data_IF_543683376327
#
_entry.id   IF_543683376327
#
_cell.length_a   1.000
_cell.length_b   1.000
_cell.length_c   1.000
_cell.angle_alpha   90.00
_cell.angle_beta   90.00
_cell.angle_gamma   90.00
#
_symmetry.space_group_name_H-M   'P 1'
#
loop_
_entity.id
_entity.type
_entity.pdbx_description
1 polymer ?
#
# COMPACT_ATOMS: atom_id res chain seq x y z
N UNK A 1 -32.24 16.89 12.19
CA UNK A 1 -31.75 17.69 13.00
C UNK A 1 -30.50 18.58 12.56
N UNK A 2 -30.44 20.17 12.17
CA UNK A 2 -29.30 20.50 12.08
C UNK A 2 -28.71 20.57 13.40
N UNK A 3 -26.97 20.48 13.25
CA UNK A 3 -26.47 20.78 14.58
C UNK A 3 -26.08 22.36 14.90
N UNK A 4 -26.32 22.22 16.51
CA UNK A 4 -26.05 23.74 17.36
C UNK A 4 -24.23 24.48 16.83
N UNK A 5 -24.03 24.99 17.07
CA UNK A 5 -22.95 26.13 16.97
C UNK A 5 -22.22 25.39 18.36
N UNK A 6 -22.67 24.68 19.14
CA UNK A 6 -22.08 24.31 20.30
C UNK A 6 -21.48 22.41 20.07
N UNK A 7 -22.60 21.85 19.45
CA UNK A 7 -22.53 20.75 19.12
C UNK A 7 -21.10 20.54 18.22
N UNK A 8 -20.85 21.22 17.23
CA UNK A 8 -20.29 21.28 16.25
C UNK A 8 -19.08 21.80 16.75
N UNK A 9 -18.52 22.58 17.86
CA UNK A 9 -17.45 23.39 18.77
C UNK A 9 -17.01 21.93 19.70
N UNK A 10 -17.98 21.55 20.16
CA UNK A 10 -17.39 19.87 21.06
C UNK A 10 -17.21 19.03 20.28
N UNK A 11 -17.75 18.37 19.49
CA UNK A 11 -17.21 17.42 18.74
C UNK A 11 -15.45 17.53 17.65
N UNK A 12 -15.69 19.17 17.41
CA UNK A 12 -14.16 19.40 16.78
C UNK A 12 -13.04 19.01 17.81
N UNK A 13 -13.49 19.72 19.22
CA UNK A 13 -12.61 19.78 20.47
C UNK A 13 -12.19 17.96 20.64
N UNK A 14 -13.39 17.24 20.73
CA UNK A 14 -13.25 16.21 21.14
C UNK A 14 -12.23 15.41 20.04
N UNK A 15 -12.52 15.25 18.83
CA UNK A 15 -11.39 14.59 17.00
C UNK A 15 -10.44 15.48 17.52
N UNK A 16 -9.66 16.10 18.04
CA UNK A 16 -8.44 17.33 17.82
C UNK A 16 -7.92 16.13 19.46
N UNK A 17 -8.69 16.26 20.11
CA UNK A 17 -8.03 15.72 22.00
C UNK A 17 -7.90 14.13 21.17
N UNK A 18 -8.86 13.37 20.51
CA UNK A 18 -8.70 11.98 20.28
C UNK A 18 -7.50 11.65 19.55
N UNK A 19 -6.89 12.60 18.22
CA UNK A 19 -5.80 12.66 17.91
C UNK A 19 -4.35 13.24 18.62
N UNK A 20 -4.48 13.93 19.48
CA UNK A 20 -3.45 14.17 20.63
C UNK A 20 -3.13 15.41 20.22
N UNK A 21 -3.56 16.95 19.34
CA UNK A 21 -3.10 18.00 18.36
C UNK A 21 -3.42 18.99 19.72
N UNK A 22 -2.47 19.67 20.20
CA UNK A 22 -2.80 21.09 20.42
C UNK A 22 -3.19 21.69 19.87
N UNK A 23 -4.08 22.91 20.56
CA UNK A 23 -4.76 24.08 20.01
C UNK A 23 -3.37 24.87 19.22
N UNK A 24 -2.33 24.89 19.55
CA UNK A 24 -1.26 25.29 19.09
C UNK A 24 -0.81 24.79 17.25
N UNK A 25 -1.00 23.61 17.58
CA UNK A 25 -0.60 23.05 16.26
C UNK A 25 -1.35 22.81 15.15
N UNK A 26 -2.70 22.99 16.02
CA UNK A 26 -3.85 23.13 14.69
C UNK A 26 -3.65 24.91 14.36
N UNK A 27 -4.23 25.76 15.14
CA UNK A 27 -3.89 26.91 14.84
C UNK A 27 -2.77 27.50 13.42
N UNK A 28 -1.72 26.53 14.24
CA UNK A 28 -0.34 26.81 12.73
C UNK A 28 -0.43 26.09 11.78
N UNK A 29 -1.23 25.21 11.32
CA UNK A 29 -1.85 24.34 10.31
C UNK A 29 -2.94 25.11 9.69
N UNK A 30 -3.75 26.22 10.34
CA UNK A 30 -4.69 26.87 9.93
C UNK A 30 -4.33 28.39 9.54
N UNK A 31 -3.48 28.53 10.03
CA UNK A 31 -2.52 29.99 9.31
C UNK A 31 -3.50 31.34 10.53
N UNK A 32 -3.97 30.31 11.50
CA UNK A 32 -4.53 31.55 12.88
C UNK A 32 -4.00 31.53 13.87
N UNK A 33 -4.30 31.87 14.66
CA UNK A 33 -4.11 32.54 16.26
C UNK A 33 -4.46 31.64 17.27
N UNK A 34 -3.86 30.80 17.85
CA UNK A 34 -4.38 30.18 19.12
C UNK A 34 -5.46 29.97 19.72
N UNK A 35 -5.83 31.51 20.60
CA UNK A 35 -6.76 32.32 20.55
C UNK A 35 -8.24 31.83 19.82
N UNK A 36 -8.00 32.18 18.50
CA UNK A 36 -9.07 31.66 17.65
C UNK A 36 -9.46 30.29 17.87
N UNK A 37 -8.82 29.08 17.79
CA UNK A 37 -8.86 27.77 18.11
C UNK A 37 -9.56 27.67 18.95
N UNK A 38 -8.85 28.39 20.48
CA UNK A 38 -9.93 28.18 21.46
C UNK A 38 -11.48 28.75 21.29
N UNK A 39 -11.69 29.50 20.54
CA UNK A 39 -12.77 30.35 20.44
C UNK A 39 -14.02 29.42 19.69
N UNK A 40 -13.21 28.80 18.74
CA UNK A 40 -14.15 27.78 17.76
C UNK A 40 -14.25 27.06 18.85
N UNK A 41 -13.48 25.84 19.56
CA UNK A 41 -14.02 24.91 20.53
C UNK A 41 -14.50 25.31 21.83
N UNK A 42 -14.96 26.77 21.74
CA UNK A 42 -15.45 26.93 23.04
C UNK A 42 -17.09 27.20 22.73
N UNK A 43 -17.61 27.36 21.71
CA UNK A 43 -18.92 27.71 20.53
C UNK A 43 -18.70 29.10 20.43
N UNK A 44 -18.17 30.22 20.85
CA UNK A 44 -17.85 31.29 21.07
C UNK A 44 -17.88 32.01 19.55
N UNK A 45 -17.21 31.41 18.95
CA UNK A 45 -16.53 31.81 17.70
C UNK A 45 -17.27 30.75 16.71
N UNK A 46 -17.92 31.13 15.49
CA UNK A 46 -18.52 30.00 14.46
C UNK A 46 -16.92 29.50 13.58
N UNK A 47 -16.99 28.16 13.30
CA UNK A 47 -16.28 28.17 12.48
C UNK A 47 -16.35 28.40 10.78
N UNK A 48 -16.09 28.88 10.08
CA UNK A 48 -16.08 29.08 8.47
C UNK A 48 -16.05 27.94 8.00
N UNK A 49 -16.39 27.65 6.65
CA UNK A 49 -16.89 26.59 5.88
C UNK A 49 -15.19 26.35 5.27
N UNK A 50 -14.50 26.77 5.18
CA UNK A 50 -12.82 26.57 4.74
C UNK A 50 -12.52 26.19 6.03
N UNK A 51 -12.55 26.66 7.00
CA UNK A 51 -11.73 26.34 8.35
C UNK A 51 -12.26 25.10 9.08
N UNK A 52 -13.95 24.97 8.80
CA UNK A 52 -14.47 22.98 8.68
C UNK A 52 -13.91 22.46 7.91
N UNK A 53 -13.17 23.06 6.77
CA UNK A 53 -13.13 22.18 5.15
C UNK A 53 -11.41 21.51 5.54
N UNK A 54 -10.54 22.35 6.38
CA UNK A 54 -9.15 22.32 6.40
C UNK A 54 -9.51 21.25 7.67
N UNK A 55 -10.03 22.07 8.97
CA UNK A 55 -9.89 21.05 10.23
C UNK A 55 -10.06 19.48 9.82
N UNK A 56 -11.32 19.15 8.69
CA UNK A 56 -11.67 17.93 8.61
C UNK A 56 -10.57 17.47 7.95
N UNK A 57 -9.76 17.79 6.75
CA UNK A 57 -8.64 17.15 6.36
C UNK A 57 -7.77 17.20 7.34
N UNK A 58 -7.49 17.79 7.90
CA UNK A 58 -6.29 17.87 8.98
C UNK A 58 -6.75 16.48 10.21
N UNK A 59 -7.70 16.42 10.09
CA UNK A 59 -8.26 15.51 11.18
C UNK A 59 -8.65 14.16 10.82
N UNK A 60 -8.41 13.95 9.46
CA UNK A 60 -8.75 13.02 8.63
C UNK A 60 -10.42 12.46 9.01
N UNK A 61 -11.47 13.43 8.56
CA UNK A 61 -12.80 13.08 9.29
C UNK A 61 -13.53 13.82 8.04
N UNK A 62 -14.16 12.84 7.23
CA UNK A 62 -15.56 13.44 6.50
C UNK A 62 -16.34 14.53 7.23
N UNK A 63 -16.53 15.59 6.67
CA UNK A 63 -17.66 16.59 6.68
C UNK A 63 -18.73 16.14 7.20
N UNK A 64 -19.47 15.44 6.54
CA UNK A 64 -21.06 14.41 6.51
C UNK A 64 -20.41 13.64 7.94
N UNK A 65 -19.76 12.97 8.35
CA UNK A 65 -19.42 12.35 9.79
C UNK A 65 -19.74 13.25 10.81
N UNK A 66 -18.58 13.95 10.89
CA UNK A 66 -18.56 15.35 11.79
C UNK A 66 -19.73 16.14 11.80
N UNK A 67 -21.13 16.11 11.17
CA UNK A 67 -22.39 16.48 10.97
C UNK A 67 -23.64 15.64 11.27
N UNK A 68 -23.41 14.31 11.09
CA UNK A 68 -24.28 13.12 11.26
C UNK A 68 -24.71 12.59 12.50
N UNK A 69 -23.66 13.24 13.44
CA UNK A 69 -24.49 13.06 15.52
C UNK A 69 -23.52 11.16 15.48
N UNK A 70 -22.66 10.80 14.80
CA UNK A 70 -22.62 9.74 15.02
C UNK A 70 -20.36 9.82 16.05
N UNK A 71 -20.37 10.06 16.88
CA UNK A 71 -19.21 9.94 17.27
C UNK A 71 -18.07 9.33 16.44
N UNK A 72 -16.86 9.95 16.08
CA UNK A 72 -15.77 8.94 15.47
C UNK A 72 -15.23 8.30 16.28
N UNK A 73 -15.74 6.58 15.86
CA UNK A 73 -14.91 5.38 16.59
C UNK A 73 -13.60 5.58 16.67
N UNK A 74 -13.09 6.27 17.50
CA UNK A 74 -11.81 6.33 17.74
C UNK A 74 -10.37 4.52 18.38
N UNK A 75 -12.02 4.12 18.93
CA UNK A 75 -11.12 2.80 19.64
C UNK A 75 -10.09 2.05 19.18
N UNK A 76 -10.45 1.67 17.65
CA UNK A 76 -9.44 0.99 16.60
C UNK A 76 -8.44 1.59 16.34
N UNK A 77 -8.61 2.83 15.99
CA UNK A 77 -7.25 3.62 15.62
C UNK A 77 -6.14 3.72 17.41
N UNK A 78 -6.91 3.35 17.90
CA UNK A 78 -6.08 4.17 19.32
C UNK A 78 -5.00 2.32 19.48
N UNK A 79 -5.79 1.36 19.35
CA UNK A 79 -5.45 -0.02 19.44
C UNK A 79 -4.42 0.10 18.22
N UNK A 80 -4.56 0.21 16.63
CA UNK A 80 -3.49 0.36 16.34
C UNK A 80 -2.31 1.54 16.33
N UNK A 81 -2.50 2.35 17.00
CA UNK A 81 -1.55 2.71 17.26
C UNK A 81 -0.50 3.12 18.67
N UNK A 82 -1.48 2.20 19.60
CA UNK A 82 -0.40 1.72 21.07
C UNK A 82 0.41 0.51 20.72
N UNK A 83 0.00 0.02 19.77
CA UNK A 83 1.46 -1.29 19.59
C UNK A 83 1.96 -0.84 18.58
N UNK A 84 2.21 0.45 17.89
CA UNK A 84 3.55 1.35 16.75
C UNK A 84 4.24 2.20 17.93
N UNK A 85 5.51 1.58 18.12
CA UNK A 85 6.01 2.22 19.15
C UNK A 85 7.05 3.33 18.55
N UNK A 86 6.32 3.60 16.94
CA UNK A 86 7.47 4.50 16.19
C UNK A 86 5.91 5.32 15.50
N UNK A 87 5.38 4.86 15.67
CA UNK A 87 3.65 5.98 14.86
C UNK A 87 3.38 6.62 16.15
N UNK A 88 4.35 7.85 16.90
CA UNK A 88 3.20 8.86 17.72
C UNK A 88 3.51 10.00 17.06
N UNK A 89 2.89 10.73 17.35
CA UNK A 89 2.20 11.71 17.39
C UNK A 89 0.60 12.12 16.55
N UNK A 90 0.32 13.62 16.38
CA UNK A 90 -1.01 13.54 15.59
C UNK A 90 -0.90 13.07 14.05
N UNK A 91 0.16 13.62 13.62
CA UNK A 91 0.25 12.84 12.10
C UNK A 91 -0.13 11.77 11.84
N UNK A 92 0.84 10.45 12.67
CA UNK A 92 0.66 9.18 12.77
C UNK A 92 -0.60 9.12 13.01
N UNK A 93 -1.24 9.62 14.03
CA UNK A 93 -2.78 9.01 14.22
C UNK A 93 -3.71 9.43 13.04
N UNK A 94 -3.12 10.10 12.24
CA UNK A 94 -3.96 11.10 11.21
C UNK A 94 -4.01 10.36 10.41
N UNK A 95 -2.87 9.81 9.68
CA UNK A 95 -2.41 9.19 8.37
C UNK A 95 -2.69 7.61 9.22
N UNK A 96 -3.12 6.76 9.99
CA UNK A 96 -3.41 5.43 10.15
C UNK A 96 -5.27 5.80 10.04
N UNK A 97 -5.70 6.70 10.78
CA UNK A 97 -7.57 7.16 10.65
C UNK A 97 -7.55 7.27 8.76
N UNK A 98 -7.07 7.63 8.21
CA UNK A 98 -7.06 7.91 6.85
C UNK A 98 -7.35 6.74 6.03
N UNK A 99 -6.57 6.08 6.71
CA UNK A 99 -6.04 4.19 5.74
C UNK A 99 -7.16 3.31 6.27
N UNK A 100 -7.61 3.68 7.61
CA UNK A 100 -9.10 2.38 7.92
C UNK A 100 -9.79 3.15 7.57
N UNK A 101 -10.52 4.58 7.61
CA UNK A 101 -10.99 5.15 6.40
C UNK A 101 -11.57 4.39 4.93
N UNK A 102 -10.40 4.62 4.81
CA UNK A 102 -10.44 4.32 3.38
C UNK A 102 -10.77 2.65 3.16
N UNK A 103 -10.15 1.85 3.96
CA UNK A 103 -10.04 0.34 4.21
C UNK A 103 -12.01 -0.07 4.56
N UNK A 104 -13.04 1.29 5.20
CA UNK A 104 -14.12 0.89 6.02
C UNK A 104 -14.97 1.26 4.53
N UNK A 105 -14.35 2.43 3.73
CA UNK A 105 -15.39 2.90 2.16
C UNK A 105 -14.86 1.64 1.54
N UNK A 106 -13.60 0.64 1.22
CA UNK A 106 -13.92 -0.45 0.06
C UNK A 106 -14.48 -1.66 0.51
N UNK A 107 -14.97 -1.89 2.16
CA UNK A 107 -15.78 -3.01 2.65
C UNK A 107 -17.45 -2.47 2.20
N UNK A 108 -17.51 -0.81 2.47
CA UNK A 108 -19.04 -0.40 1.98
C UNK A 108 -19.03 -1.18 0.63
N UNK A 109 -18.37 -0.55 0.01
CA UNK A 109 -18.83 -0.60 -1.53
C UNK A 109 -18.87 -1.68 -1.85
N UNK A 110 -18.02 -3.09 -1.20
CA UNK A 110 -18.16 -4.57 -1.60
C UNK A 110 -19.62 -5.05 -1.75
N UNK A 111 -19.65 -4.69 0.07
CA UNK A 111 -21.25 -5.10 0.36
C UNK A 111 -22.74 -4.20 -0.48
N UNK A 112 -22.13 -3.22 -1.14
CA UNK A 112 -23.05 -2.40 -1.92
C UNK A 112 -22.95 -3.62 -2.98
N UNK A 113 -22.03 -3.90 -4.13
CA UNK A 113 -21.98 -4.95 -5.25
C UNK A 113 -22.24 -5.89 -4.75
N UNK A 114 -22.54 -6.68 -3.44
CA UNK A 114 -22.42 -8.21 -3.09
C UNK A 114 -21.01 -8.43 -3.19
N UNK A 115 -19.77 -8.20 -3.07
CA UNK A 115 -19.06 -8.84 -3.38
C UNK A 115 -18.58 -9.44 -1.68
N UNK A 116 -18.07 -10.86 -2.28
CA UNK A 116 -17.36 -11.38 -0.78
C UNK A 116 -16.92 -11.30 0.17
N UNK A 117 -16.55 -11.23 1.31
CA UNK A 117 -15.44 -10.78 2.23
C UNK A 117 -14.24 -11.47 1.66
N UNK A 118 -13.07 -10.64 1.43
CA UNK A 118 -11.39 -11.31 0.87
C UNK A 118 -10.98 -12.54 1.79
N UNK A 119 -10.91 -13.15 3.20
CA UNK A 119 -10.75 -13.81 3.53
C UNK A 119 -11.69 -15.32 3.84
N UNK A 120 -12.81 -15.01 3.12
CA UNK A 120 -13.16 -16.16 1.80
C UNK A 120 -12.15 -16.50 1.11
N UNK A 121 -11.44 -16.23 0.51
CA UNK A 121 -10.77 -16.64 -0.55
C UNK A 121 -9.22 -16.98 0.14
N UNK A 122 -9.39 -16.78 0.68
CA UNK A 122 -7.12 -16.80 1.51
C UNK A 122 -7.32 -18.22 1.52
N UNK A 123 -6.24 -18.42 0.64
CA UNK A 123 -5.34 -19.63 0.47
C UNK A 123 -5.20 -20.42 2.06
N UNK A 124 -5.33 -22.02 1.92
CA UNK A 124 -4.50 -22.35 3.69
C UNK A 124 -3.70 -22.76 3.19
N UNK A 125 -2.20 -22.17 3.38
CA UNK A 125 -1.35 -23.20 3.65
C UNK A 125 -0.58 -23.67 5.39
N UNK A 126 -0.29 -24.65 4.97
CA UNK A 126 0.11 -25.29 6.21
C UNK A 126 1.40 -25.15 6.58
N UNK A 127 1.77 -24.36 7.08
CA UNK A 127 2.86 -23.93 7.91
C UNK A 127 3.02 -23.76 8.87
N UNK A 128 3.34 -24.85 9.47
CA UNK A 128 3.38 -24.02 11.41
C UNK A 128 4.68 -23.30 11.72
N UNK A 129 4.60 -23.03 12.98
CA UNK A 129 5.65 -21.34 13.41
C UNK A 129 7.22 -22.20 12.97
N UNK A 130 8.24 -21.72 12.27
CA UNK A 130 9.71 -22.13 11.78
C UNK A 130 10.43 -22.30 12.92
N UNK A 131 10.99 -23.86 13.79
CA UNK A 131 11.60 -23.88 14.69
C UNK A 131 12.65 -23.53 14.81
N UNK A 132 13.97 -22.91 13.50
CA UNK A 132 15.11 -22.85 13.10
C UNK A 132 14.92 -21.82 12.39
N UNK A 133 16.24 -21.23 12.04
CA UNK A 133 16.39 -20.24 10.69
C UNK A 133 16.30 -20.86 9.62
N UNK A 134 16.85 -22.15 9.37
CA UNK A 134 17.20 -23.22 8.33
C UNK A 134 15.43 -23.46 7.87
N UNK A 135 14.82 -23.89 9.18
CA UNK A 135 13.51 -24.25 8.64
C UNK A 135 12.59 -22.83 7.79
N UNK A 136 12.50 -21.61 8.48
CA UNK A 136 12.53 -20.43 8.09
C UNK A 136 12.14 -20.46 6.73
N UNK A 137 14.06 -20.29 6.64
CA UNK A 137 14.45 -19.91 4.70
C UNK A 137 13.47 -20.58 4.43
N UNK A 138 13.49 -22.54 4.36
CA UNK A 138 12.89 -23.62 3.17
C UNK A 138 11.14 -22.88 3.32
N UNK A 139 10.74 -22.86 4.79
CA UNK A 139 9.34 -22.25 4.25
C UNK A 139 9.25 -21.26 3.46
N UNK A 140 9.83 -20.36 3.61
CA UNK A 140 9.47 -18.99 2.45
C UNK A 140 9.73 -19.38 0.90
N UNK A 141 11.28 -20.14 1.24
CA UNK A 141 10.65 -20.73 -0.87
C UNK A 141 9.56 -21.34 -1.05
N UNK A 142 9.26 -21.94 -0.28
CA UNK A 142 8.42 -23.19 -0.67
C UNK A 142 7.19 -22.39 -0.77
N UNK A 143 6.89 -21.59 0.09
CA UNK A 143 5.53 -20.91 -0.07
C UNK A 143 5.65 -19.70 -1.18
N UNK A 144 6.63 -19.03 -1.79
CA UNK A 144 6.50 -18.23 -2.93
C UNK A 144 6.14 -19.03 -4.13
N UNK A 145 7.14 -20.55 -4.25
CA UNK A 145 7.24 -21.06 -4.81
C UNK A 145 5.78 -21.87 -5.45
N UNK A 146 4.93 -21.74 -4.11
CA UNK A 146 3.45 -22.16 -4.37
C UNK A 146 2.65 -21.59 -4.87
N UNK A 147 2.89 -20.04 -4.16
CA UNK A 147 2.05 -19.25 -4.38
C UNK A 147 2.14 -18.76 -5.75
N UNK A 148 3.20 -18.67 -6.32
CA UNK A 148 3.60 -17.88 -7.68
C UNK A 148 2.63 -18.76 -8.81
N UNK A 149 2.44 -20.55 -8.36
CA UNK A 149 1.81 -21.30 -9.32
C UNK A 149 0.50 -21.01 -9.12
N UNK A 150 -0.15 -20.87 -7.95
CA UNK A 150 -1.53 -20.99 -7.21
C UNK A 150 -1.95 -19.73 -8.61
N UNK A 151 -1.13 -18.29 -8.18
CA UNK A 151 -1.39 -17.07 -9.26
C UNK A 151 -1.05 -17.33 -10.73
N UNK A 152 -0.70 -18.30 -10.80
CA UNK A 152 -0.31 -18.79 -12.19
C UNK A 152 0.94 -17.57 -12.96
N UNK A 153 1.53 -16.85 -12.17
CA UNK A 153 2.58 -16.20 -12.50
C UNK A 153 3.78 -16.01 -13.32
N UNK A 154 4.29 -17.75 -13.21
CA UNK A 154 5.35 -18.24 -13.89
C UNK A 154 6.53 -18.17 -13.32
N UNK A 155 7.51 -17.32 -14.02
CA UNK A 155 9.15 -16.54 -13.50
C UNK A 155 9.38 -15.47 -14.38
N UNK A 156 8.33 -14.67 -14.80
CA UNK A 156 8.47 -13.53 -15.08
C UNK A 156 8.50 -12.63 -13.73
N UNK A 157 8.53 -11.02 -13.57
CA UNK A 157 8.63 -10.06 -13.06
C UNK A 157 6.79 -10.30 -12.83
N UNK A 158 6.82 -9.94 -11.45
CA UNK A 158 5.59 -9.16 -11.19
C UNK A 158 5.52 -7.59 -11.40
N UNK A 159 4.59 -7.23 -12.40
CA UNK A 159 4.44 -6.13 -13.09
C UNK A 159 3.74 -4.92 -12.10
N UNK A 160 2.94 -5.51 -11.21
CA UNK A 160 1.98 -4.56 -10.79
C UNK A 160 1.86 -5.67 -9.29
N UNK A 161 2.74 -5.47 -8.49
CA UNK A 161 3.00 -6.39 -6.95
C UNK A 161 1.71 -6.07 -6.28
N UNK A 162 1.57 -4.64 -6.48
CA UNK A 162 0.27 -4.03 -5.18
C UNK A 162 -1.31 -4.64 -5.44
N UNK A 163 -1.07 -4.29 -6.83
CA UNK A 163 -2.79 -4.51 -7.70
C UNK A 163 -3.18 -6.24 -7.64
N UNK A 164 -1.61 -6.46 -7.53
CA UNK A 164 -1.76 -8.78 -7.25
C UNK A 164 -2.39 -8.80 -6.08
N UNK A 165 -1.88 -8.04 -5.11
CA UNK A 165 -2.11 -8.51 -3.75
C UNK A 165 -3.70 -7.90 -3.68
N UNK A 166 -4.05 -6.36 -3.95
CA UNK A 166 -5.68 -5.78 -3.61
C UNK A 166 -6.24 -7.35 -4.27
N UNK A 167 -5.98 -7.67 -5.30
CA UNK A 167 -6.88 -8.89 -6.16
C UNK A 167 -6.94 -9.99 -5.01
N UNK A 168 -5.98 -10.59 -4.32
CA UNK A 168 -6.21 -11.65 -3.12
C UNK A 168 -6.65 -10.98 -2.07
N UNK A 169 -7.42 -9.68 -1.99
CA UNK A 169 -8.46 -9.34 -0.73
C UNK A 169 -7.35 -8.70 0.33
N UNK A 170 -6.15 -8.20 0.11
CA UNK A 170 -5.40 -7.36 1.14
C UNK A 170 -5.73 -6.12 0.50
N UNK A 171 -6.29 -5.37 1.76
CA UNK A 171 -6.73 -3.81 1.37
C UNK A 171 -5.10 -2.85 1.45
N UNK A 172 -4.71 -2.80 0.40
CA UNK A 172 -3.30 -1.60 0.26
C UNK A 172 -3.66 -0.52 0.03
N UNK A 173 -2.64 0.29 0.92
CA UNK A 173 -3.33 2.01 0.79
C UNK A 173 -1.94 2.79 0.95
N UNK A 174 -1.70 3.97 0.65
CA UNK A 174 -0.26 5.08 1.16
C UNK A 174 -0.55 5.69 2.82
N UNK A 175 0.00 5.24 3.48
CA UNK A 175 0.51 5.37 4.54
C UNK A 175 1.03 7.09 4.61
N UNK A 176 -0.24 7.95 4.49
CA UNK A 176 0.53 9.34 4.25
C UNK A 176 0.85 10.75 5.32
N UNK A 177 1.88 11.14 5.42
CA UNK A 177 2.29 12.04 6.16
C UNK A 177 2.91 11.95 7.11
N UNK A 178 3.66 10.20 7.22
CA UNK A 178 4.57 9.87 7.91
C UNK A 178 5.57 10.85 7.89
N UNK A 179 6.04 10.89 6.99
CA UNK A 179 7.61 11.47 6.32
C UNK A 179 8.43 10.46 6.24
N UNK A 180 9.78 10.49 5.52
CA UNK A 180 10.37 9.74 5.11
C UNK A 180 11.07 9.10 6.36
N UNK A 181 11.29 9.75 7.58
CA UNK A 181 11.74 8.96 8.78
C UNK A 181 10.48 8.18 9.40
N UNK A 182 9.40 7.75 8.88
CA UNK A 182 8.79 7.03 9.42
C UNK A 182 8.92 5.51 9.06
N UNK A 183 7.75 4.80 9.88
CA UNK A 183 8.33 3.41 8.94
C UNK A 183 7.98 2.99 7.60
N UNK A 184 8.06 2.17 6.92
CA UNK A 184 8.02 1.46 5.72
C UNK A 184 6.51 1.09 5.54
N UNK A 185 5.89 0.60 6.55
CA UNK A 185 4.60 -0.14 6.40
C UNK A 185 4.02 0.13 7.72
N UNK A 186 3.01 -0.33 7.22
CA UNK A 186 1.73 -0.71 8.94
C UNK A 186 0.76 -1.70 8.41
N UNK A 187 1.10 -3.40 8.87
CA UNK A 187 0.18 -4.33 8.51
C UNK A 187 -1.09 -4.55 10.16
N UNK A 188 -2.30 -4.73 9.79
CA UNK A 188 -3.21 -5.27 10.82
C UNK A 188 -4.50 -5.59 10.21
N UNK A 189 -5.01 -6.63 10.70
CA UNK A 189 -5.98 -7.75 10.22
C UNK A 189 -7.05 -7.38 11.45
N UNK A 190 -8.02 -7.34 10.91
CA UNK A 190 -9.76 -7.35 11.98
C UNK A 190 -10.53 -8.05 11.42
N UNK A 191 -11.05 -9.01 12.14
CA UNK A 191 -12.38 -9.53 11.51
C UNK A 191 -13.17 -8.70 10.68
N UNK A 192 -12.71 -7.71 10.89
CA UNK A 192 -14.23 -6.76 10.07
C UNK A 192 -13.71 -5.98 8.75
N UNK A 193 -12.14 -5.82 8.95
CA UNK A 193 -12.32 -5.45 7.40
C UNK A 193 -11.07 -6.22 6.52
N UNK A 194 -10.67 -7.51 7.56
CA UNK A 194 -10.01 -8.74 6.73
C UNK A 194 -8.27 -8.05 7.32
N UNK A 195 -7.43 -8.04 5.94
CA UNK A 195 -5.81 -8.01 6.05
C UNK A 195 -5.92 -6.23 5.79
N UNK A 196 -5.16 -5.58 6.36
CA UNK A 196 -5.06 -4.07 6.02
C UNK A 196 -3.68 -3.74 5.92
N UNK A 197 -2.94 -3.30 4.52
CA UNK A 197 -1.55 -3.11 4.77
C UNK A 197 -1.55 -1.26 3.82
N UNK A 198 -0.80 -0.88 4.96
CA UNK A 198 0.06 0.57 4.39
C UNK A 198 1.02 0.87 4.40
N UNK A 199 1.37 1.38 3.23
CA UNK A 199 2.64 1.74 2.78
C UNK A 199 2.91 3.30 2.59
N UNK A 200 4.29 3.37 3.75
CA UNK A 200 4.78 4.99 3.55
C UNK A 200 5.49 4.90 1.82
N UNK A 201 4.39 5.96 1.27
CA UNK A 201 5.29 6.50 0.19
C UNK A 201 6.47 7.58 0.43
N UNK A 202 6.56 7.78 1.10
CA UNK A 202 8.15 9.19 1.31
C UNK A 202 9.31 8.59 1.66
N UNK A 203 8.93 7.27 1.72
CA UNK A 203 10.71 6.44 2.05
C UNK A 203 10.56 5.96 0.50
N UNK A 204 9.91 5.54 -0.68
CA UNK A 204 9.82 5.22 -2.24
C UNK A 204 10.41 5.89 -2.85
N UNK A 205 11.80 6.84 -2.87
CA UNK A 205 11.94 7.98 -3.35
C UNK A 205 12.14 7.55 -4.93
N UNK A 206 12.61 6.35 -5.31
CA UNK A 206 12.98 6.11 -7.07
C UNK A 206 12.51 5.18 -7.84
N UNK A 207 12.09 3.92 -6.84
CA UNK A 207 11.65 2.70 -7.59
C UNK A 207 10.58 2.22 -7.44
N UNK A 208 10.03 2.29 -6.54
CA UNK A 208 8.56 1.98 -5.84
C UNK A 208 9.14 0.68 -5.35
N UNK A 209 10.24 -0.14 -5.54
CA UNK A 209 10.10 -0.81 -5.04
C UNK A 209 10.47 -1.97 -3.82
N UNK A 210 10.45 -0.67 -2.66
CA UNK A 210 10.83 -0.86 -0.92
C UNK A 210 9.01 -1.43 -1.21
N UNK A 211 7.80 -0.32 -1.90
CA UNK A 211 6.78 -0.96 -1.38
C UNK A 211 6.31 -1.91 -1.94
N UNK A 212 6.78 -2.79 -3.50
CA UNK A 212 6.79 -3.77 -3.65
C UNK A 212 7.26 -5.14 -2.94
N UNK A 213 8.26 -4.67 -1.74
CA UNK A 213 8.66 -5.69 -1.04
C UNK A 213 8.24 -5.64 0.16
N UNK A 214 8.05 -4.37 0.79
CA UNK A 214 6.82 -3.91 2.17
C UNK A 214 5.34 -4.93 1.80
N UNK A 215 4.80 -4.25 0.53
CA UNK A 215 3.82 -5.26 0.37
C UNK A 215 3.46 -6.73 0.47
N UNK A 216 4.77 -7.42 -0.21
CA UNK A 216 4.76 -9.22 -0.32
C UNK A 216 5.57 -9.44 1.27
N UNK A 217 6.10 -8.92 2.06
CA UNK A 217 6.08 -9.25 3.01
C UNK A 217 4.93 -9.29 4.16
N UNK A 218 4.39 -7.87 4.15
CA UNK A 218 3.07 -7.67 4.62
C UNK A 218 2.13 -9.37 4.31
N UNK A 219 1.77 -9.20 2.59
CA UNK A 219 1.51 -10.39 2.07
C UNK A 219 1.66 -11.73 2.52
N UNK A 220 2.73 -12.04 3.02
CA UNK A 220 3.28 -13.63 3.68
C UNK A 220 3.13 -13.64 5.34
N UNK A 221 2.85 -12.79 5.84
CA UNK A 221 1.77 -12.93 7.35
C UNK A 221 0.67 -13.36 7.18
N UNK A 222 0.30 -12.44 5.86
CA UNK A 222 -1.44 -12.60 5.64
C UNK A 222 -1.61 -14.08 5.05
N UNK A 223 -0.77 -14.79 4.45
CA UNK A 223 -0.88 -15.89 3.60
C UNK A 223 -0.96 -16.73 5.33
N UNK A 224 0.33 -17.10 6.18
CA UNK A 224 0.31 -17.90 7.28
C UNK A 224 -0.25 -17.72 8.02
N UNK A 225 -0.99 -17.21 8.16
CA UNK A 225 -2.04 -16.13 9.60
C UNK A 225 -0.75 -16.55 10.60
N UNK A 226 0.09 -15.60 10.52
CA UNK A 226 0.76 -15.72 11.68
C UNK A 226 0.31 -14.53 12.70
N UNK A 227 -0.38 -13.97 12.17
CA UNK A 227 -1.32 -13.05 13.13
C UNK A 227 -2.50 -13.99 13.75
N UNK A 228 -2.38 -14.08 14.87
CA UNK A 228 -3.93 -14.55 15.85
C UNK A 228 -4.65 -13.30 15.63
N UNK A 229 -5.65 -14.09 15.33
CA UNK A 229 -7.19 -13.24 14.87
C UNK A 229 -7.37 -12.28 15.91
N UNK A 230 -7.29 -12.46 17.03
CA UNK A 230 -7.73 -11.21 18.28
C UNK A 230 -6.55 -10.32 18.85
N UNK A 231 -5.55 -10.02 17.80
CA UNK A 231 -4.32 -8.82 18.14
C UNK A 231 -3.75 -8.61 16.80
N UNK A 232 -3.99 -7.20 17.17
CA UNK A 232 -3.54 -6.44 16.10
C UNK A 232 -1.90 -6.58 16.29
N UNK A 233 -1.47 -7.32 15.24
CA UNK A 233 0.30 -7.58 15.71
C UNK A 233 0.32 -6.12 14.18
N UNK A 234 1.43 -5.98 14.95
CA UNK A 234 2.44 -4.44 13.76
C UNK A 234 3.93 -4.95 13.24
N UNK A 235 4.32 -5.04 12.66
CA UNK A 235 5.65 -5.47 12.20
C UNK A 235 6.41 -4.29 11.60
N UNK A 236 7.35 -4.21 12.67
CA UNK A 236 8.68 -2.67 12.34
C UNK A 236 9.89 -3.29 11.91
N UNK A 237 10.87 -2.56 11.41
CA UNK A 237 12.36 -2.69 11.29
C UNK A 237 12.96 -2.58 12.45
N UNK A 238 12.19 -2.54 13.72
CA UNK A 238 12.52 -2.84 15.07
C UNK A 238 12.88 -4.01 15.96
N UNK A 239 12.18 -5.16 15.14
CA UNK A 239 12.10 -6.41 15.59
C UNK A 239 13.61 -6.65 16.00
N UNK A 240 13.81 -7.58 16.85
CA UNK A 240 15.35 -8.19 16.91
C UNK A 240 15.11 -9.41 15.50
N UNK A 241 16.06 -9.09 14.93
CA UNK A 241 16.56 -9.98 13.22
C UNK A 241 16.44 -11.55 13.83
N UNK A 242 15.95 -12.15 15.23
CA UNK A 242 16.00 -13.06 15.57
C UNK A 242 14.37 -13.78 15.30
N UNK A 243 13.51 -12.64 14.47
CA UNK A 243 12.49 -13.84 14.97
C UNK A 243 11.98 -14.32 13.40
N UNK A 244 11.89 -15.73 13.54
CA UNK A 244 12.01 -16.49 12.38
C UNK A 244 10.77 -16.43 11.62
N UNK A 245 9.18 -15.93 11.74
CA UNK A 245 8.47 -15.54 11.05
C UNK A 245 8.86 -14.41 10.16
N UNK A 246 10.00 -13.24 10.82
CA UNK A 246 9.94 -12.11 9.70
C UNK A 246 10.96 -12.52 8.78
N UNK A 247 12.25 -13.36 9.10
CA UNK A 247 12.84 -14.49 8.73
C UNK A 247 12.21 -15.13 7.35
N UNK A 248 11.23 -15.99 7.40
CA UNK A 248 10.47 -16.39 6.41
C UNK A 248 9.70 -15.46 5.70
N UNK A 249 8.92 -14.86 6.02
CA UNK A 249 8.55 -13.21 5.30
C UNK A 249 9.27 -12.55 3.87
N UNK A 250 10.40 -12.24 4.56
CA UNK A 250 11.47 -11.91 4.14
C UNK A 250 12.23 -12.86 2.49
N UNK A 251 12.51 -14.07 2.90
CA UNK A 251 12.50 -15.40 2.30
C UNK A 251 11.49 -14.79 0.98
N UNK A 252 9.96 -15.37 1.70
CA UNK A 252 8.82 -15.53 0.51
C UNK A 252 8.92 -14.23 -0.10
N UNK A 253 9.20 -12.66 0.17
CA UNK A 253 9.28 -11.33 -0.19
C UNK A 253 9.85 -11.65 -1.76
N UNK A 254 11.34 -11.95 -1.33
CA UNK A 254 12.31 -12.16 -2.16
C UNK A 254 11.85 -12.84 -3.26
N UNK A 255 11.34 -14.41 -2.65
CA UNK A 255 11.33 -14.98 -3.75
C UNK A 255 10.46 -15.13 -4.67
N UNK A 256 9.24 -14.42 -3.94
CA UNK A 256 8.07 -14.37 -4.77
C UNK A 256 8.48 -13.02 -5.69
N UNK A 257 9.06 -11.83 -5.47
CA UNK A 257 9.54 -10.88 -6.40
C UNK A 257 10.41 -11.51 -7.18
N UNK A 258 11.49 -12.20 -7.21
CA UNK A 258 12.27 -12.69 -7.91
C UNK A 258 12.72 -13.87 -7.76
N UNK A 259 12.04 -14.59 -8.42
CA UNK A 259 12.23 -16.77 -8.42
C UNK A 259 13.33 -16.81 -8.51
N UNK A 260 13.84 -18.23 -8.56
CA UNK A 260 15.33 -18.53 -8.87
C UNK A 260 15.58 -18.65 -10.86
N UNK A 261 14.18 -19.46 -11.12
CA UNK A 261 13.94 -19.82 -12.37
C UNK A 261 13.96 -18.59 -13.05
N UNK A 262 13.51 -17.52 -12.69
CA UNK A 262 13.43 -16.09 -13.50
C UNK A 262 14.76 -15.17 -13.58
N UNK A 263 15.47 -15.58 -12.22
CA UNK A 263 17.10 -14.74 -12.36
C UNK A 263 17.68 -15.66 -13.34
N UNK A 264 18.05 -16.74 -13.21
CA UNK A 264 18.58 -17.97 -13.83
C UNK A 264 18.19 -17.67 -15.17
N UNK A 265 16.90 -17.68 -15.86
CA UNK A 265 17.03 -17.43 -17.13
C UNK A 265 16.97 -15.31 -17.61
N UNK A 266 16.83 -14.40 -16.79
CA UNK A 266 17.34 -13.11 -16.87
C UNK A 266 18.98 -12.84 -16.97
N UNK A 267 19.46 -13.59 -16.23
CA UNK A 267 21.15 -13.30 -16.55
C UNK A 267 21.70 -13.98 -17.34
N UNK A 268 21.58 -15.21 -17.83
CA UNK A 268 21.25 -16.14 -18.75
C UNK A 268 21.37 -15.92 -19.79
N UNK A 269 20.23 -15.64 -20.45
CA UNK A 269 19.86 -14.34 -21.60
C UNK A 269 20.60 -13.10 -21.60
N UNK A 270 21.63 -12.82 -20.52
CA UNK A 270 22.23 -11.47 -20.41
C UNK A 270 23.44 -11.96 -20.97
N UNK A 271 23.87 -13.14 -21.29
CA UNK A 271 24.79 -14.01 -21.67
C UNK A 271 26.13 -13.58 -20.08
N UNK A 272 25.65 -13.43 -19.17
CA UNK A 272 26.48 -13.30 -17.62
C UNK A 272 26.35 -14.32 -16.72
N UNK A 273 25.97 -15.86 -17.19
CA UNK A 273 26.10 -16.65 -16.20
C UNK A 273 27.04 -17.53 -17.30
N UNK A 274 28.41 -18.16 -16.20
CA UNK A 274 29.15 -18.96 -16.65
C UNK A 274 28.66 -20.68 -17.01
N UNK A 275 29.72 -21.60 -17.34
CA UNK A 275 29.42 -22.83 -17.33
C UNK A 275 29.03 -23.67 -16.00
N UNK A 276 29.01 -23.14 -14.66
CA UNK A 276 28.83 -23.81 -13.70
C UNK A 276 27.24 -22.55 -13.22
N UNK A 277 26.47 -22.25 -14.23
CA UNK A 277 25.19 -21.17 -13.73
C UNK A 277 25.73 -19.93 -12.68
N UNK A 278 27.05 -19.68 -12.95
CA UNK A 278 27.23 -18.37 -11.62
C UNK A 278 27.24 -17.20 -12.51
N UNK A 279 27.73 -16.31 -11.99
CA UNK A 279 27.47 -14.80 -12.24
C UNK A 279 29.30 -14.38 -11.79
N UNK A 280 29.82 -14.10 -13.45
CA UNK A 280 31.42 -14.04 -13.14
C UNK A 280 31.65 -12.81 -12.85
N UNK A 281 31.13 -12.04 -13.22
CA UNK A 281 31.24 -10.29 -13.05
C UNK A 281 29.71 -9.34 -14.02
N UNK A 282 29.69 -8.34 -12.12
CA UNK A 282 28.54 -7.63 -12.37
C UNK A 282 28.68 -6.51 -12.71
N UNK A 283 28.23 -5.32 -14.04
CA UNK A 283 28.42 -4.27 -13.28
C UNK A 283 27.93 -3.54 -13.12
N UNK A 284 27.97 -2.24 -12.67
CA UNK A 284 26.88 -0.99 -12.19
C UNK A 284 25.83 -1.13 -12.81
N UNK A 285 26.03 -0.99 -14.33
CA UNK A 285 24.61 -1.52 -15.59
C UNK A 285 23.56 -2.35 -15.35
N UNK A 286 24.58 -3.56 -14.85
CA UNK A 286 23.77 -5.05 -14.43
C UNK A 286 22.60 -4.97 -13.51
N UNK A 287 23.39 -4.73 -12.53
CA UNK A 287 22.70 -4.61 -11.54
C UNK A 287 21.63 -3.43 -11.74
N UNK A 288 21.52 -2.00 -11.84
CA UNK A 288 20.42 -1.40 -12.17
C UNK A 288 19.57 -2.38 -12.84
N UNK A 289 19.63 -2.60 -14.38
CA UNK A 289 18.80 -2.94 -15.17
C UNK A 289 17.90 -4.35 -14.61
N UNK A 290 18.45 -5.72 -13.40
CA UNK A 290 18.01 -6.20 -13.17
C UNK A 290 16.92 -5.69 -12.08
N UNK A 291 18.04 -4.76 -10.92
CA UNK A 291 16.59 -3.79 -10.02
C UNK A 291 15.13 -3.29 -11.12
N UNK A 292 15.65 -2.51 -12.66
CA UNK A 292 14.38 -2.29 -13.09
C UNK A 292 13.79 -3.49 -13.56
N UNK A 293 14.10 -4.24 -14.12
CA UNK A 293 13.39 -5.39 -14.59
C UNK A 293 12.41 -6.49 -13.66
N UNK A 294 13.27 -6.48 -12.49
CA UNK A 294 12.32 -7.07 -11.51
C UNK A 294 11.62 -6.40 -10.19
N UNK A 295 11.41 -4.93 -10.80
CA UNK A 295 10.85 -4.09 -9.96
C UNK A 295 11.80 -4.17 -7.95
N UNK A 296 12.96 -3.99 -7.68
CA UNK A 296 13.57 -4.83 -6.49
C UNK A 296 14.53 -3.40 -6.24
N UNK A 297 15.12 -3.46 -4.82
CA UNK A 297 16.34 -2.45 -4.48
C UNK A 297 17.24 -3.27 -4.72
N UNK A 298 18.41 -2.68 -5.02
CA UNK A 298 19.70 -3.09 -5.78
C UNK A 298 20.19 -3.87 -4.32
N UNK A 299 19.88 -4.17 -2.69
CA UNK A 299 20.20 -4.44 -1.99
C UNK A 299 19.35 -5.75 -1.25
N UNK A 300 17.73 -6.13 -2.21
CA UNK A 300 17.07 -6.73 -2.13
C UNK A 300 17.72 -7.91 -2.93
N UNK A 301 18.61 -7.61 -4.15
CA UNK A 301 18.26 -7.77 -5.33
C UNK A 301 20.03 -9.00 -4.95
N UNK A 302 21.02 -8.32 -4.64
CA UNK A 302 21.75 -8.86 -4.18
C UNK A 302 22.18 -10.01 -3.59
N UNK A 303 21.44 -9.87 -2.21
CA UNK A 303 21.03 -10.49 -1.38
C UNK A 303 20.27 -12.09 -2.00
N UNK A 304 19.39 -11.83 -2.86
CA UNK A 304 18.59 -13.30 -3.65
C UNK A 304 19.42 -13.50 -4.82
N UNK A 305 20.40 -13.04 -5.13
CA UNK A 305 21.62 -13.38 -5.60
C UNK A 305 22.44 -14.57 -5.04
N UNK A 306 23.24 -14.16 -4.31
CA UNK A 306 23.61 -14.43 -3.25
C UNK A 306 23.07 -16.19 -2.63
N UNK A 307 21.88 -15.99 -2.54
CA UNK A 307 20.99 -16.68 -1.55
C UNK A 307 20.21 -18.02 -2.67
N UNK A 308 20.40 -17.74 -4.20
CA UNK A 308 20.66 -18.06 -5.04
C UNK A 308 21.54 -19.59 -5.73
N UNK A 309 22.80 -18.53 -4.96
CA UNK A 309 23.72 -19.20 -5.33
C UNK A 309 24.99 -19.32 -6.49
N UNK A 310 23.83 -17.86 -7.06
CA UNK A 310 23.87 -17.31 -8.61
C UNK A 310 25.19 -16.65 -8.39
N UNK A 311 25.25 -16.02 -7.25
CA UNK A 311 26.87 -14.73 -6.87
C UNK A 311 27.32 -15.24 -5.34
N UNK A 312 28.88 -15.10 -5.39
CA UNK A 312 29.54 -15.71 -4.29
C UNK A 312 29.57 -14.37 -3.12
N UNK A 313 29.47 -14.76 -1.83
CA UNK A 313 29.22 -14.01 -0.88
C UNK A 313 30.44 -13.00 -0.86
N UNK A 314 31.23 -13.03 -1.29
CA UNK A 314 32.90 -11.72 -1.02
C UNK A 314 32.35 -11.12 -2.59
N UNK A 315 31.81 -11.40 -3.65
CA UNK A 315 31.54 -10.47 -4.52
C UNK A 315 30.12 -9.47 -4.58
N UNK A 316 29.14 -10.54 -3.54
CA UNK A 316 27.89 -9.81 -3.23
C UNK A 316 27.71 -8.62 -2.16
N UNK A 317 29.21 -8.66 -0.92
CA UNK A 317 29.12 -8.13 -0.03
C UNK A 317 29.84 -6.94 -0.98
N UNK A 318 31.28 -6.76 -1.76
CA UNK A 318 31.36 -5.87 -2.44
C UNK A 318 30.98 -5.02 -3.13
N UNK A 319 29.38 -5.22 -3.79
CA UNK A 319 28.73 -5.12 -4.58
C UNK A 319 27.27 -4.35 -3.70
N UNK A 320 27.48 -4.82 -2.66
CA UNK A 320 26.75 -4.03 -1.67
C UNK A 320 27.15 -2.75 -1.17
N UNK A 321 28.52 -2.71 -0.56
CA UNK A 321 29.47 -1.65 -0.45
C UNK A 321 29.85 -0.98 -1.02
N UNK A 322 30.11 -1.28 -2.56
CA UNK A 322 29.75 -0.10 -3.46
C UNK A 322 29.01 1.59 -3.81
N UNK A 323 30.09 2.25 -3.81
CA UNK A 323 29.14 3.72 -3.64
C UNK A 323 29.14 4.07 -5.36
N UNK A 324 27.95 4.33 -5.49
CA UNK A 324 27.55 4.88 -6.92
C UNK A 324 26.09 5.25 -6.68
N UNK A 325 25.77 6.16 -7.61
CA UNK A 325 24.07 6.53 -7.94
C UNK A 325 23.83 6.02 -8.43
N UNK A 326 22.66 4.88 -8.26
CA UNK A 326 21.27 4.65 -9.47
C UNK A 326 20.73 5.38 -10.24
N UNK A 327 20.46 6.56 -9.62
CA UNK A 327 19.89 7.19 -11.21
C UNK A 327 20.90 7.78 -11.86
N UNK A 328 21.76 8.64 -11.71
CA UNK A 328 22.69 8.36 -12.86
C UNK A 328 22.85 7.52 -13.78
N UNK A 329 23.22 5.96 -12.99
CA UNK A 329 23.33 5.08 -14.02
C UNK A 329 22.08 4.61 -14.67
N UNK A 330 20.94 4.93 -13.73
CA UNK A 330 19.51 4.90 -14.81
C UNK A 330 19.37 5.67 -15.94
N UNK A 331 19.84 7.08 -15.77
CA UNK A 331 19.90 8.01 -16.62
C UNK A 331 20.85 7.90 -17.81
N UNK A 332 22.14 7.64 -17.58
CA UNK A 332 23.20 6.79 -18.38
C UNK A 332 22.28 5.71 -19.75
N UNK A 333 21.52 5.04 -18.81
CA UNK A 333 20.71 3.64 -19.56
C UNK A 333 19.84 4.12 -20.25
N UNK A 334 19.26 5.06 -20.18
CA UNK A 334 18.12 5.66 -20.27
C UNK A 334 16.48 4.92 -19.62
N UNK A 335 16.47 4.66 -18.67
CA UNK A 335 15.87 3.61 -17.95
C UNK A 335 14.78 4.50 -16.72
N UNK A 336 13.67 4.23 -17.29
CA UNK A 336 12.61 4.86 -15.90
C UNK A 336 11.83 3.73 -15.55
N UNK A 337 12.50 3.49 -14.01
CA UNK A 337 11.66 2.72 -13.19
C UNK A 337 10.56 2.63 -12.87
N UNK A 338 10.32 1.30 -13.11
CA UNK A 338 8.34 1.29 -12.81
C UNK A 338 8.23 0.99 -11.74
N UNK A 339 6.83 2.37 -11.49
CA UNK A 339 5.93 2.15 -10.20
C UNK A 339 5.63 0.73 -10.07
N UNK A 340 5.92 0.33 -9.02
CA UNK A 340 5.16 -0.91 -8.13
C UNK A 340 3.72 -1.15 -8.50
N UNK A 341 2.84 -0.02 -8.66
CA UNK A 341 1.51 0.12 -8.91
C UNK A 341 1.28 1.29 -8.28
N UNK A 342 -0.15 1.89 -8.40
CA UNK A 342 -0.64 2.96 -8.23
C UNK A 342 -1.70 2.31 -6.63
N UNK A 343 -1.25 3.07 -5.16
CA UNK A 343 -2.11 2.76 -4.70
C UNK A 343 -3.73 3.24 -4.90
N UNK A 344 -4.88 2.25 -4.12
CA UNK A 344 -6.49 2.76 -4.77
C UNK A 344 -6.89 2.23 -5.67
N UNK A 345 -5.97 1.42 -6.74
CA UNK A 345 -6.63 0.67 -7.88
C UNK A 345 -8.09 0.14 -7.68
N UNK A 346 -8.01 -0.75 -6.75
CA UNK A 346 -8.98 -1.40 -6.31
C UNK A 346 -10.31 -0.88 -5.70
N UNK A 347 -9.95 0.67 -4.88
CA UNK A 347 -11.08 1.60 -4.67
C UNK A 347 -12.04 2.05 -5.48
N UNK A 348 -10.78 2.55 -6.62
CA UNK A 348 -11.39 3.30 -7.51
C UNK A 348 -12.34 2.65 -8.71
N UNK A 349 -12.00 1.26 -8.93
CA UNK A 349 -12.64 0.50 -9.65
C UNK A 349 -13.95 -0.18 -8.50
N UNK A 350 -13.94 -0.45 -7.61
CA UNK A 350 -15.63 -0.37 -6.55
C UNK A 350 -15.91 0.70 -6.83
N UNK A 351 -15.19 2.12 -6.67
CA UNK A 351 -16.13 3.16 -6.91
C UNK A 351 -16.76 3.05 -8.24
N UNK A 352 -16.19 2.82 -9.07
CA UNK A 352 -16.42 3.23 -10.91
C UNK A 352 -17.95 1.98 -10.90
N UNK A 353 -17.56 1.08 -10.65
CA UNK A 353 -18.78 -0.40 -10.70
C UNK A 353 -19.98 0.35 -9.99
N UNK A 354 -19.97 0.90 -8.85
CA UNK A 354 -20.71 1.07 -7.48
C UNK A 354 -21.89 2.46 -8.88
N UNK A 355 -20.82 3.06 -8.94
CA UNK A 355 -21.36 4.17 -9.38
C UNK A 355 -22.63 3.80 -10.79
N UNK A 356 -21.98 2.80 -11.57
CA UNK A 356 -22.21 2.47 -13.38
C UNK A 356 -23.18 2.01 -12.77
N UNK A 357 -23.73 0.89 -11.33
CA UNK A 357 -24.73 0.29 -11.22
C UNK A 357 -25.87 1.71 -10.32
N UNK A 358 -25.59 2.32 -10.16
CA UNK A 358 -26.41 3.53 -9.23
C UNK A 358 -26.29 3.76 -8.00
N UNK A 359 -25.39 2.85 -7.36
CA UNK A 359 -25.78 2.62 -6.36
C UNK A 359 -24.44 3.34 -5.17
N UNK A 360 -23.85 4.58 -6.04
CA UNK A 360 -23.64 5.55 -5.26
C UNK A 360 -23.74 6.45 -6.29
N UNK A 361 -24.07 8.24 -5.71
CA UNK A 361 -24.17 8.91 -6.12
C UNK A 361 -23.12 9.56 -7.13
N UNK A 362 -23.07 10.66 -8.03
CA UNK A 362 -21.87 10.93 -8.71
C UNK A 362 -20.87 12.03 -7.88
N UNK A 363 -21.53 12.82 -6.98
CA UNK A 363 -20.98 13.28 -6.23
C UNK A 363 -20.10 12.38 -5.35
N UNK A 364 -20.52 11.37 -4.41
CA UNK A 364 -19.50 10.30 -3.90
C UNK A 364 -18.57 9.34 -5.05
N UNK A 365 -18.84 9.34 -5.91
CA UNK A 365 -17.93 8.82 -6.90
C UNK A 365 -16.92 9.63 -7.04
N UNK A 366 -17.04 11.21 -7.47
CA UNK A 366 -16.00 11.91 -7.50
C UNK A 366 -15.24 12.18 -6.40
N UNK A 367 -15.76 12.39 -5.42
CA UNK A 367 -15.16 12.37 -3.99
C UNK A 367 -14.01 11.14 -3.72
N UNK A 368 -14.35 9.79 -4.39
CA UNK A 368 -13.25 8.72 -4.00
C UNK A 368 -12.33 8.71 -5.01
N UNK A 369 -12.68 9.23 -6.36
CA UNK A 369 -11.60 9.70 -7.20
C UNK A 369 -10.51 11.22 -6.96
N UNK A 370 -11.11 12.35 -5.75
CA UNK A 370 -10.27 13.08 -5.44
C UNK A 370 -10.29 14.23 -7.01
N UNK A 371 -11.39 13.97 -7.40
CA UNK A 371 -12.24 14.94 -8.28
C UNK A 371 -13.30 15.85 -8.12
N UNK A 372 -13.61 16.98 -8.25
CA UNK A 372 -14.70 17.64 -8.53
C UNK A 372 -15.62 16.97 -10.14
N UNK A 373 -16.68 17.17 -8.92
CA UNK A 373 -18.01 16.42 -9.80
C UNK A 373 -17.86 16.84 -11.55
N UNK A 374 -17.22 18.29 -11.92
CA UNK A 374 -17.61 18.32 -13.14
C UNK A 374 -16.32 17.66 -13.95
N UNK A 375 -14.83 17.37 -13.17
CA UNK A 375 -13.86 16.78 -13.73
C UNK A 375 -14.48 15.47 -13.81
N UNK A 376 -15.14 14.91 -12.86
CA UNK A 376 -15.10 13.67 -12.83
C UNK A 376 -16.69 13.20 -14.12
N UNK A 377 -17.34 13.88 -14.38
CA UNK A 377 -18.12 13.26 -15.08
C UNK A 377 -17.52 13.51 -16.91
N UNK A 378 -16.78 15.20 -17.32
CA UNK A 378 -16.09 14.95 -18.32
C UNK A 378 -15.09 13.70 -18.25
N UNK A 379 -14.12 12.76 -17.38
CA UNK A 379 -13.68 11.96 -17.87
C UNK A 379 -14.32 10.47 -17.87
N UNK A 380 -15.16 10.90 -17.45
CA UNK A 380 -16.01 9.60 -17.71
C UNK A 380 -16.81 9.32 -18.97
N UNK A 381 -17.58 10.75 -19.60
CA UNK A 381 -17.64 10.69 -20.74
C UNK A 381 -16.58 10.26 -21.81
N UNK A 382 -15.46 10.48 -21.93
CA UNK A 382 -14.32 10.28 -22.43
C UNK A 382 -14.08 9.36 -22.69
N UNK A 383 -14.12 8.56 -21.60
CA UNK A 383 -13.96 6.88 -21.49
C UNK A 383 -15.89 6.13 -21.96
N UNK A 384 -16.34 6.71 -21.84
CA UNK A 384 -17.44 6.47 -22.43
C UNK A 384 -17.63 6.27 -24.26
N UNK A 385 -17.25 7.32 -24.39
CA UNK A 385 -16.91 7.79 -25.90
C UNK A 385 -16.30 6.68 -26.73
N UNK A 386 -14.88 6.51 -25.95
CA UNK A 386 -13.75 5.47 -26.23
C UNK A 386 -14.33 3.79 -26.32
N UNK A 387 -15.27 3.93 -25.42
CA UNK A 387 -15.83 2.44 -25.80
C UNK A 387 -17.00 2.06 -26.49
N UNK A 388 -17.70 3.47 -27.16
CA UNK A 388 -18.89 3.12 -28.40
C UNK A 388 -18.07 2.97 -29.70
N UNK A 389 -17.45 3.83 -29.60
CA UNK A 389 -16.21 4.04 -31.42
C UNK A 389 -15.69 2.52 -31.15
N UNK A 390 -15.22 1.96 -30.24
CA UNK A 390 -14.50 0.53 -30.40
C UNK A 390 -15.55 -0.49 -30.55
N UNK A 391 -16.41 -0.50 -29.95
CA UNK A 391 -17.72 -1.24 -30.48
C UNK A 391 -18.56 -1.27 -31.87
N UNK A 392 -18.55 0.09 -32.28
CA UNK A 392 -19.09 0.62 -33.87
C UNK A 392 -17.67 -0.01 -34.82
N UNK A 393 -16.68 -0.30 -34.33
CA UNK A 393 -15.35 -0.20 -35.23
C UNK A 393 -15.63 -1.92 -35.23
N UNK A 394 -15.68 -2.76 -34.08
CA UNK A 394 -16.19 -3.96 -34.41
C UNK A 394 -17.43 -4.73 -34.89
N UNK A 395 -18.50 -4.01 -35.15
CA UNK A 395 -19.28 -4.47 -35.75
C UNK A 395 -19.38 -3.99 -37.43
N UNK A 396 -18.40 -2.70 -37.74
CA UNK A 396 -18.39 -2.71 -38.74
C UNK A 396 -17.20 -3.39 -39.61
N UNK A 397 -16.35 -4.03 -38.93
CA UNK A 397 -15.34 -5.22 -39.08
C UNK A 397 -16.06 -6.36 -39.11
N UNK A 398 -17.33 -6.58 -39.11
CA UNK A 398 -18.31 -8.24 -38.69
C UNK A 398 -19.04 -7.57 -40.23
N UNK A 399 -19.67 -6.40 -40.34
CA UNK A 399 -20.15 -6.45 -41.55
C UNK A 399 -19.29 -6.86 -43.01
N UNK A 400 -18.13 -6.22 -43.12
CA UNK A 400 -17.56 -6.22 -43.99
C UNK A 400 -16.48 -7.76 -44.21
N UNK A 401 -17.05 -8.91 -43.64
CA UNK A 401 -16.68 -9.96 -43.79
C UNK A 401 -17.72 -10.86 -44.50
N UNK A 402 -18.92 -10.73 -44.42
CA UNK A 402 -20.27 -11.39 -44.82
C UNK A 402 -20.38 -10.65 -46.21
#
# INVERSE_FOLDING_TARGET
MALTRKQIAERLREVRKDLGFTQAQVAQVLGVHRPTISEIEAGRRAVTSEELHRLCELYAVPISQLLSGEAPTAPDVERVLFRATTLQGPSARTAVRRFMDRCRTEKELEQLLGIPHPDDARPAYRAGPPADRLQAVRQGYAMARQERRRLDLGVEPLRNPLELLERQGVRIGPLEGVGADGPDGLYFETGELGACVAINPDRDQWTGSRSAFTAAHEYAHWLLRDTQAEEYEFYWEDRPRSDLAEVRANVFSAAFLMPEEGLEQYFGEAGLLDEHQKIRRLSRGDIVQAMDYFGVSRIALLYRLQNAGLLDEETAENLRGADFSIGEVADTLGLTFRAPGTFGTRLRSLALKAWKNGLISTGRAAELFGLDIQTFRRQMATIGEEQEDTAEDLELGAARKS
#
